data_IF_298495126522
#
_entry.id   IF_298495126522
#
_cell.length_a   1.000
_cell.length_b   1.000
_cell.length_c   1.000
_cell.angle_alpha   90.00
_cell.angle_beta   90.00
_cell.angle_gamma   90.00
#
_symmetry.space_group_name_H-M   'P 1'
#
loop_
_entity.id
_entity.type
_entity.pdbx_description
1 polymer ?
#
# COMPACT_ATOMS: atom_id res chain seq x y z
N UNK A 1 39.09 14.32 -26.82
CA UNK A 1 39.82 13.19 -26.45
C UNK A 1 39.18 12.45 -25.30
N UNK A 2 38.62 10.84 -26.08
CA UNK A 2 37.61 10.20 -25.31
C UNK A 2 38.56 9.31 -24.30
N UNK A 3 38.06 9.76 -23.19
CA UNK A 3 38.79 9.07 -22.07
C UNK A 3 38.12 7.74 -21.74
N UNK A 4 39.28 6.44 -22.15
CA UNK A 4 38.70 4.99 -22.08
C UNK A 4 38.63 4.69 -20.77
N UNK A 5 37.68 4.38 -20.16
CA UNK A 5 36.84 4.20 -18.74
C UNK A 5 37.72 2.15 -18.94
N UNK A 6 38.74 2.53 -17.65
CA UNK A 6 39.18 1.02 -17.55
C UNK A 6 38.47 0.27 -17.29
N UNK A 7 38.30 -0.91 -17.68
CA UNK A 7 37.26 -2.21 -17.20
C UNK A 7 38.36 -2.57 -15.56
N UNK A 8 37.78 -2.37 -15.10
CA UNK A 8 38.60 -3.23 -13.81
C UNK A 8 37.99 -4.78 -13.62
N UNK A 9 39.19 -5.66 -14.00
CA UNK A 9 38.96 -7.01 -14.01
C UNK A 9 38.90 -7.24 -12.77
N UNK A 10 37.71 -8.06 -12.31
CA UNK A 10 37.30 -8.84 -10.76
C UNK A 10 35.98 -7.61 -9.94
N UNK A 11 35.05 -6.72 -10.90
CA UNK A 11 34.73 -6.24 -10.48
C UNK A 11 33.45 -6.60 -11.24
N UNK A 12 32.52 -7.18 -10.43
CA UNK A 12 30.67 -7.32 -11.06
C UNK A 12 30.12 -6.73 -11.49
N UNK A 13 30.14 -5.40 -11.59
CA UNK A 13 29.77 -3.99 -11.87
C UNK A 13 30.40 -3.07 -12.86
N UNK A 14 30.33 -1.95 -13.47
CA UNK A 14 31.28 -1.33 -14.56
C UNK A 14 31.05 -0.17 -13.42
N UNK A 15 30.13 -0.02 -12.63
CA UNK A 15 30.34 1.45 -11.26
C UNK A 15 30.60 1.27 -9.84
N UNK A 16 31.48 2.39 -9.72
CA UNK A 16 32.27 2.06 -8.55
C UNK A 16 31.11 2.15 -7.30
N UNK A 17 31.63 1.33 -6.39
CA UNK A 17 30.64 1.25 -5.18
C UNK A 17 29.17 0.17 -5.64
N UNK A 18 28.90 -0.43 -6.44
CA UNK A 18 28.25 -1.46 -7.21
C UNK A 18 28.55 -2.72 -7.20
N UNK A 19 27.84 -3.90 -6.67
CA UNK A 19 28.18 -5.23 -6.59
C UNK A 19 27.36 -6.18 -7.04
N UNK A 20 26.60 -7.24 -8.11
CA UNK A 20 26.20 -7.77 -8.30
C UNK A 20 26.30 -8.91 -7.53
N UNK A 21 25.23 -9.28 -6.53
CA UNK A 21 25.06 -10.39 -5.60
C UNK A 21 24.47 -11.41 -6.64
N UNK A 22 24.79 -12.33 -6.99
CA UNK A 22 24.04 -13.61 -7.74
C UNK A 22 23.53 -14.30 -7.00
N UNK A 23 23.20 -14.18 -5.89
CA UNK A 23 22.10 -15.41 -4.86
C UNK A 23 21.38 -14.96 -5.48
N UNK A 24 20.71 -13.52 -5.17
CA UNK A 24 19.86 -12.88 -5.54
C UNK A 24 18.93 -12.24 -6.47
N UNK A 25 20.26 -12.47 -7.75
CA UNK A 25 20.41 -11.31 -8.86
C UNK A 25 19.86 -9.99 -8.93
N UNK A 26 20.66 -9.67 -8.02
CA UNK A 26 20.48 -7.81 -7.02
C UNK A 26 21.63 -7.23 -6.89
N UNK A 27 21.82 -6.06 -7.82
CA UNK A 27 23.32 -5.31 -7.13
C UNK A 27 23.11 -4.71 -5.85
N UNK A 28 23.72 -4.99 -4.95
CA UNK A 28 24.36 -4.07 -3.72
C UNK A 28 24.93 -3.07 -4.11
N UNK A 29 24.27 -1.11 -3.49
CA UNK A 29 25.05 -0.22 -3.62
C UNK A 29 25.57 -0.22 -2.35
N UNK A 30 26.65 0.32 -2.35
CA UNK A 30 27.63 0.82 -0.98
C UNK A 30 28.31 2.38 -1.19
N UNK A 31 28.94 2.76 -0.06
CA UNK A 31 29.70 3.66 -0.10
C UNK A 31 30.78 2.94 1.13
N UNK A 32 32.07 3.47 1.17
CA UNK A 32 33.17 3.36 1.90
C UNK A 32 33.01 5.00 2.53
N UNK A 33 33.24 4.62 4.19
CA UNK A 33 33.23 6.02 4.63
C UNK A 33 34.30 5.81 5.88
N UNK A 34 35.28 6.18 6.25
CA UNK A 34 36.81 5.76 6.96
C UNK A 34 36.81 4.46 6.83
N UNK A 35 36.95 3.67 5.72
CA UNK A 35 36.98 2.52 5.53
C UNK A 35 36.32 1.79 6.22
N UNK A 36 35.00 2.00 6.64
CA UNK A 36 33.83 1.08 6.73
C UNK A 36 33.04 0.94 5.80
N UNK A 37 32.55 0.02 5.40
CA UNK A 37 31.53 -0.24 4.21
C UNK A 37 29.89 0.46 4.63
N UNK A 38 29.74 1.17 4.14
CA UNK A 38 28.00 1.80 4.21
C UNK A 38 26.96 0.82 3.25
N UNK A 39 25.92 0.17 3.50
CA UNK A 39 25.32 -0.32 2.25
C UNK A 39 24.10 0.52 2.43
N UNK A 40 23.28 0.38 0.58
CA UNK A 40 22.88 1.44 0.86
C UNK A 40 21.41 1.35 0.16
N UNK A 41 20.89 -0.24 0.18
CA UNK A 41 20.32 -1.18 -0.93
C UNK A 41 20.56 -2.05 -1.51
N UNK A 42 19.62 -3.14 -1.61
CA UNK A 42 19.72 -4.10 -2.87
C UNK A 42 18.24 -3.70 -4.05
N UNK A 43 19.22 -3.57 -5.19
CA UNK A 43 18.65 -2.98 -6.59
C UNK A 43 18.60 -4.03 -7.43
N UNK A 44 16.96 -3.88 -8.39
CA UNK A 44 17.22 -4.88 -9.18
C UNK A 44 18.07 -4.68 -10.60
N UNK A 45 18.14 -3.19 -10.83
CA UNK A 45 19.46 -2.62 -11.76
C UNK A 45 20.42 -2.49 -10.70
N UNK A 46 21.48 -2.65 -11.94
CA UNK A 46 22.95 -1.47 -11.84
C UNK A 46 22.69 -0.51 -11.57
N UNK A 47 22.17 0.13 -12.55
CA UNK A 47 22.03 1.92 -12.87
C UNK A 47 21.19 2.18 -11.68
N UNK A 48 20.12 1.85 -10.72
CA UNK A 48 19.31 2.20 -9.65
C UNK A 48 20.62 1.99 -8.32
N UNK A 49 21.25 0.65 -8.71
CA UNK A 49 22.37 0.70 -7.01
C UNK A 49 23.51 2.03 -7.35
N UNK A 50 23.69 2.10 -9.01
CA UNK A 50 24.75 3.63 -8.74
C UNK A 50 24.24 4.75 -8.64
N UNK A 51 23.11 4.84 -8.99
CA UNK A 51 22.48 6.54 -8.83
C UNK A 51 21.98 6.27 -6.99
N UNK A 52 22.01 5.11 -6.67
CA UNK A 52 21.65 5.17 -5.04
C UNK A 52 23.34 5.66 -4.29
N UNK A 53 24.16 4.96 -4.71
CA UNK A 53 25.38 5.38 -4.43
C UNK A 53 26.15 7.06 -4.51
N UNK A 54 25.34 7.25 -5.75
CA UNK A 54 25.74 8.87 -5.46
C UNK A 54 25.31 9.87 -4.85
N UNK A 55 23.80 9.44 -5.06
CA UNK A 55 22.92 10.39 -3.82
C UNK A 55 23.21 9.99 -2.25
N UNK A 56 24.29 8.82 -2.34
CA UNK A 56 25.02 8.95 -0.57
C UNK A 56 26.40 9.90 -0.45
N UNK A 57 27.16 9.53 -1.78
CA UNK A 57 28.11 10.69 -1.44
C UNK A 57 27.47 11.99 -2.00
N UNK A 58 26.68 12.13 -2.59
CA UNK A 58 25.82 13.68 -1.95
C UNK A 58 25.39 14.02 -0.79
N UNK A 59 25.13 13.30 -0.50
CA UNK A 59 24.73 13.28 1.04
C UNK A 59 25.63 13.37 2.24
N UNK A 60 26.81 12.79 2.28
CA UNK A 60 27.99 13.01 3.14
C UNK A 60 29.07 13.91 2.38
N UNK A 61 29.07 14.25 1.31
CA UNK A 61 29.66 15.54 0.78
C UNK A 61 31.06 14.88 0.45
N UNK A 62 30.91 13.39 0.21
CA UNK A 62 32.27 13.11 0.32
C UNK A 62 32.86 13.41 -1.53
N UNK A 63 34.12 13.88 -1.24
CA UNK A 63 35.16 14.19 -2.61
C UNK A 63 35.42 12.83 -3.40
N UNK A 64 34.34 12.82 -4.23
CA UNK A 64 34.35 11.33 -5.13
C UNK A 64 33.55 11.57 -6.59
N UNK A 65 34.21 11.41 -7.51
CA UNK A 65 33.30 11.25 -8.65
C UNK A 65 31.74 10.49 -9.05
N UNK A 66 30.60 11.04 -8.95
CA UNK A 66 29.55 10.53 -9.23
C UNK A 66 29.63 9.34 -10.23
N UNK A 67 29.08 8.41 -10.43
CA UNK A 67 29.08 7.44 -11.31
C UNK A 67 27.69 7.76 -12.77
N UNK A 68 26.68 8.65 -12.34
CA UNK A 68 25.74 9.20 -13.13
C UNK A 68 25.72 10.63 -12.78
N UNK A 69 26.29 11.45 -12.86
CA UNK A 69 26.50 12.67 -12.07
C UNK A 69 25.12 13.40 -12.83
N UNK A 70 24.44 13.87 -13.99
CA UNK A 70 23.54 14.39 -14.15
C UNK A 70 22.05 14.21 -13.19
N UNK A 71 21.84 12.43 -13.32
CA UNK A 71 20.93 11.47 -12.50
C UNK A 71 21.43 12.19 -11.68
N UNK A 72 22.29 11.53 -10.54
CA UNK A 72 22.43 11.71 -9.23
C UNK A 72 22.15 12.72 -9.02
N UNK A 73 22.64 14.26 -9.33
CA UNK A 73 22.43 15.53 -8.95
C UNK A 73 21.03 15.84 -9.19
N UNK A 74 20.08 15.37 -9.72
CA UNK A 74 19.17 15.82 -10.24
C UNK A 74 17.81 14.92 -9.30
N UNK A 75 18.39 13.72 -8.77
CA UNK A 75 17.60 13.07 -7.84
C UNK A 75 17.91 12.77 -6.35
N UNK A 76 18.72 14.07 -6.04
CA UNK A 76 19.71 14.77 -4.63
C UNK A 76 19.63 13.91 -3.73
N UNK A 77 20.66 14.43 -2.94
CA UNK A 77 21.29 13.88 -1.64
C UNK A 77 20.30 12.65 -1.10
N UNK A 78 20.93 11.77 -0.57
CA UNK A 78 19.96 10.38 0.08
C UNK A 78 20.88 9.69 1.27
N UNK A 79 20.06 9.67 2.62
CA UNK A 79 20.60 9.09 3.43
C UNK A 79 20.78 7.59 2.97
N UNK A 80 21.88 6.37 3.07
CA UNK A 80 21.91 5.39 3.77
C UNK A 80 20.31 4.74 3.66
N UNK A 81 19.80 5.06 5.06
CA UNK A 81 18.99 4.81 5.56
C UNK A 81 17.75 4.20 4.87
N UNK A 82 17.42 5.95 3.72
CA UNK A 82 16.42 6.55 2.86
C UNK A 82 16.84 5.58 1.60
N UNK A 83 18.21 5.04 1.25
CA UNK A 83 18.24 4.72 0.28
C UNK A 83 17.76 3.33 0.29
N UNK A 84 18.10 2.52 1.44
CA UNK A 84 17.69 0.95 1.79
C UNK A 84 16.34 0.99 1.69
N UNK A 85 15.31 2.07 2.50
CA UNK A 85 13.83 1.99 2.35
C UNK A 85 13.77 2.23 1.16
N UNK A 86 14.04 2.89 -0.22
CA UNK A 86 13.85 2.97 -1.26
C UNK A 86 13.69 2.11 -1.73
N UNK A 87 14.89 1.29 -1.61
CA UNK A 87 15.63 -0.29 -2.34
C UNK A 87 13.53 -0.65 -2.02
N UNK A 88 13.83 -1.27 -1.00
CA UNK A 88 12.75 -2.03 -0.05
C UNK A 88 11.30 -1.84 -0.75
N UNK A 89 10.96 -0.02 -1.16
CA UNK A 89 9.61 0.07 -1.71
C UNK A 89 9.84 -0.56 -2.95
N UNK A 90 10.67 0.15 -3.73
CA UNK A 90 10.72 -0.47 -5.19
C UNK A 90 10.39 -1.88 -5.58
N UNK A 91 11.28 -2.63 -4.54
CA UNK A 91 10.91 -4.37 -4.77
C UNK A 91 9.48 -4.96 -4.57
N UNK A 92 8.75 -4.23 -3.45
CA UNK A 92 7.38 -4.68 -3.66
C UNK A 92 6.40 -3.45 -3.92
N UNK A 93 7.03 -2.63 -4.94
CA UNK A 93 5.90 -1.96 -5.99
C UNK A 93 6.38 -2.96 -7.54
N UNK A 94 7.11 -3.52 -7.34
CA UNK A 94 7.45 -4.30 -8.60
C UNK A 94 6.98 -5.86 -8.49
N UNK A 95 5.73 -5.92 -7.19
CA UNK A 95 5.53 -7.32 -7.03
C UNK A 95 4.04 -6.99 -7.49
N UNK A 96 3.58 -5.86 -7.30
CA UNK A 96 2.58 -5.44 -7.25
C UNK A 96 1.70 -5.18 -8.88
N UNK A 97 0.51 -5.20 -8.86
CA UNK A 97 -0.16 -4.79 -10.56
C UNK A 97 -0.92 -2.93 -10.10
N UNK A 98 -0.44 -2.36 -8.94
CA UNK A 98 -0.90 -1.29 -8.45
C UNK A 98 0.52 -0.40 -8.57
N UNK A 99 -0.06 0.25 -8.27
CA UNK A 99 1.31 1.94 -8.19
C UNK A 99 1.99 1.74 -6.27
N UNK A 100 0.77 1.31 -6.23
CA UNK A 100 0.82 0.69 -5.00
C UNK A 100 1.20 -0.45 -4.19
N UNK A 101 2.26 -1.19 -3.53
CA UNK A 101 1.90 -2.52 -2.46
C UNK A 101 1.25 -2.54 -1.74
N UNK A 102 0.55 -4.14 -1.72
CA UNK A 102 -0.86 -4.38 -0.61
C UNK A 102 -1.86 -3.84 -1.16
N UNK A 103 -1.58 -3.20 -2.31
CA UNK A 103 -3.25 -2.61 -2.92
C UNK A 103 -3.46 -3.61 -4.36
N UNK A 104 -4.61 -3.98 -4.56
CA UNK A 104 -5.11 -4.37 -6.06
C UNK A 104 -6.48 -4.52 -6.68
N UNK A 105 -6.76 -4.32 -7.69
CA UNK A 105 -7.95 -4.27 -8.34
C UNK A 105 -8.85 -4.99 -8.48
N UNK A 106 -9.75 -5.24 -7.91
CA UNK A 106 -10.83 -6.33 -8.10
C UNK A 106 -11.84 -5.84 -9.07
N UNK A 107 -11.22 -6.77 -10.16
CA UNK A 107 -12.53 -6.12 -11.58
C UNK A 107 -13.93 -6.44 -11.40
N UNK A 108 -14.29 -7.91 -10.35
CA UNK A 108 -15.68 -7.86 -10.14
C UNK A 108 -16.43 -6.56 -9.56
N UNK A 109 -15.82 -6.38 -8.63
CA UNK A 109 -16.24 -5.36 -7.76
C UNK A 109 -16.07 -3.73 -8.70
N UNK A 110 -15.30 -3.88 -9.28
CA UNK A 110 -14.82 -2.62 -9.97
C UNK A 110 -14.66 -1.79 -8.54
N UNK A 111 -13.46 -2.03 -7.86
CA UNK A 111 -13.10 -1.77 -6.54
C UNK A 111 -11.35 -1.90 -6.72
N UNK A 112 -10.88 -1.41 -5.51
CA UNK A 112 -9.44 -1.20 -4.94
C UNK A 112 -9.75 -1.99 -3.93
N UNK A 113 -9.22 -3.22 -3.45
CA UNK A 113 -8.44 -3.96 -2.27
C UNK A 113 -7.36 -3.61 -1.64
N UNK A 114 -7.17 -3.33 -0.27
CA UNK A 114 -5.90 -3.11 0.52
C UNK A 114 -6.06 -4.47 1.07
N UNK A 115 -5.05 -4.78 0.33
CA UNK A 115 -4.41 -6.49 1.68
C UNK A 115 -3.14 -6.48 2.07
N UNK A 116 -3.09 -6.64 3.40
CA UNK A 116 -2.04 -7.23 4.13
C UNK A 116 -1.59 -8.83 4.23
N UNK A 117 0.23 -9.03 3.75
CA UNK A 117 0.23 -10.51 4.12
C UNK A 117 0.94 -10.37 5.80
N UNK A 118 0.09 -10.83 6.53
CA UNK A 118 0.52 -11.55 7.90
C UNK A 118 1.13 -12.87 8.22
N UNK A 119 2.39 -13.16 8.29
CA UNK A 119 3.25 -14.34 8.29
C UNK A 119 3.25 -15.22 6.75
N UNK A 120 3.59 -16.48 6.78
CA UNK A 120 3.94 -16.83 5.62
C UNK A 120 2.95 -17.17 4.77
N UNK A 121 1.41 -17.19 5.27
CA UNK A 121 0.61 -17.87 4.12
C UNK A 121 -0.91 -17.47 4.04
N UNK A 122 -1.22 -16.18 4.78
CA UNK A 122 -2.60 -15.88 4.53
C UNK A 122 -2.38 -14.03 4.35
N UNK A 123 -3.02 -13.85 3.33
CA UNK A 123 -3.49 -12.74 2.99
C UNK A 123 -4.91 -12.06 3.72
N UNK A 124 -4.49 -11.56 4.17
CA UNK A 124 -5.77 -10.52 4.69
C UNK A 124 -6.58 -9.15 4.10
N UNK A 125 -7.18 -9.21 3.55
CA UNK A 125 -8.06 -8.10 2.94
C UNK A 125 -8.54 -7.24 4.31
N UNK A 126 -7.90 -5.80 3.53
CA UNK A 126 -8.20 -4.88 5.32
C UNK A 126 -9.48 -4.10 5.20
N UNK A 127 -9.97 -3.74 3.59
CA UNK A 127 -11.53 -3.43 3.01
C UNK A 127 -11.26 -3.36 1.64
N UNK A 128 -12.24 -2.30 0.79
CA UNK A 128 -12.28 -2.33 -0.41
C UNK A 128 -12.62 -0.65 -0.49
N UNK A 129 -12.28 -0.15 -1.77
CA UNK A 129 -12.30 1.64 -1.75
C UNK A 129 -12.49 1.97 -2.99
N UNK A 130 -12.71 3.33 -3.28
CA UNK A 130 -13.11 3.84 -4.98
C UNK A 130 -11.86 4.07 -5.75
N UNK A 131 -11.18 4.65 -4.61
CA UNK A 131 -9.55 4.81 -4.96
C UNK A 131 -8.66 4.63 -4.54
N UNK A 132 -7.92 4.21 -5.51
CA UNK A 132 -6.48 3.13 -5.40
C UNK A 132 -5.99 4.12 -4.30
N UNK A 133 -5.73 5.45 -4.11
CA UNK A 133 -4.83 6.29 -2.56
C UNK A 133 -5.46 5.79 -1.64
N UNK A 134 -6.64 5.79 -1.39
CA UNK A 134 -7.39 5.59 -0.12
C UNK A 134 -7.40 4.33 0.41
N UNK A 135 -6.88 2.76 -0.53
CA UNK A 135 -6.42 2.07 -0.03
C UNK A 135 -5.15 1.58 0.13
N UNK A 136 -4.38 2.74 -0.06
CA UNK A 136 -2.91 2.88 -0.20
C UNK A 136 -2.92 3.36 1.47
N UNK A 137 -3.03 4.65 1.63
CA UNK A 137 -3.52 5.26 2.93
C UNK A 137 -3.81 4.00 4.01
N UNK A 138 -4.97 3.28 3.54
CA UNK A 138 -5.36 2.29 4.84
C UNK A 138 -4.53 1.10 4.99
N UNK A 139 -3.82 0.30 3.71
CA UNK A 139 -2.79 -0.54 4.23
C UNK A 139 -1.41 0.29 4.77
N UNK A 140 -1.39 1.66 4.90
CA UNK A 140 0.12 1.87 5.42
C UNK A 140 -0.56 2.22 6.91
N UNK A 141 -1.48 2.81 7.29
CA UNK A 141 -2.11 2.92 8.82
C UNK A 141 -1.95 1.63 9.82
N UNK A 142 -2.44 0.26 8.54
CA UNK A 142 -2.96 -0.87 9.17
C UNK A 142 -1.94 -1.14 9.45
N UNK A 143 -0.52 -1.28 8.66
CA UNK A 143 0.78 -2.06 8.32
C UNK A 143 1.51 -1.32 9.68
N UNK A 144 1.50 -0.18 9.83
CA UNK A 144 1.80 0.86 10.97
C UNK A 144 1.61 0.06 12.43
N UNK A 145 0.34 -0.03 12.57
CA UNK A 145 -0.76 -0.62 13.67
C UNK A 145 0.00 -2.14 13.83
N UNK A 146 0.19 -2.88 12.97
CA UNK A 146 0.73 -4.39 13.58
C UNK A 146 2.06 -4.40 13.46
N UNK A 147 3.05 -3.60 12.51
CA UNK A 147 4.44 -3.79 12.36
C UNK A 147 5.28 -2.81 13.49
N UNK A 148 4.76 -2.04 13.56
CA UNK A 148 5.13 -0.45 14.56
C UNK A 148 5.82 0.17 13.86
N UNK A 149 7.22 0.87 13.70
CA UNK A 149 7.98 1.96 13.49
C UNK A 149 8.65 1.78 12.13
N UNK A 150 9.08 0.92 12.26
CA UNK A 150 9.68 -0.30 10.93
C UNK A 150 9.11 -0.40 10.14
N UNK A 151 7.84 -0.79 10.03
CA UNK A 151 6.90 -0.90 8.21
C UNK A 151 7.21 -0.37 7.43
N UNK A 152 7.14 -0.98 6.55
CA UNK A 152 7.51 -0.70 5.16
C UNK A 152 5.97 -0.17 4.71
N UNK A 153 6.19 1.03 4.43
CA UNK A 153 4.96 2.06 3.87
C UNK A 153 5.35 3.20 2.11
N UNK A 154 3.84 2.66 1.82
CA UNK A 154 3.70 3.40 0.62
C UNK A 154 3.72 5.03 0.58
N UNK A 155 3.92 5.86 1.89
CA UNK A 155 3.64 7.19 2.16
C UNK A 155 4.49 7.07 3.30
N UNK A 156 5.69 7.01 3.51
CA UNK A 156 6.29 7.09 4.97
C UNK A 156 6.97 8.84 5.14
N UNK A 157 6.53 9.75 4.38
CA UNK A 157 6.69 11.19 5.02
C UNK A 157 5.24 11.23 5.45
N UNK A 158 4.21 11.08 5.45
CA UNK A 158 2.73 10.76 5.65
C UNK A 158 2.87 10.55 7.50
N UNK A 159 2.76 11.40 8.06
CA UNK A 159 2.55 11.51 9.60
C UNK A 159 0.99 11.26 9.91
N UNK A 160 0.67 9.46 9.08
CA UNK A 160 -0.79 8.80 9.35
C UNK A 160 -0.93 8.14 10.92
N UNK A 161 -2.19 8.49 11.69
CA UNK A 161 -2.53 7.88 12.79
C UNK A 161 -1.90 6.62 12.42
N UNK A 162 -1.94 5.44 13.16
CA UNK A 162 -2.08 4.09 12.70
C UNK A 162 -3.09 3.41 13.14
N UNK A 163 -3.96 2.53 12.58
CA UNK A 163 -5.57 2.09 12.72
C UNK A 163 -5.42 0.16 12.75
N UNK A 164 -6.55 0.29 13.28
CA UNK A 164 -6.34 -1.25 13.48
C UNK A 164 -7.52 -1.44 12.26
N UNK A 165 -7.48 -3.45 12.00
CA UNK A 165 -8.18 -3.51 11.02
C UNK A 165 -9.78 -3.40 11.24
N UNK A 166 -10.43 -3.17 11.82
CA UNK A 166 -11.43 -3.08 12.32
C UNK A 166 -12.10 -1.30 12.28
N UNK A 167 -10.98 -0.65 12.64
CA UNK A 167 -11.29 1.08 12.27
C UNK A 167 -11.12 1.40 11.01
N UNK A 168 -10.15 0.57 10.01
CA UNK A 168 -10.42 0.68 8.29
C UNK A 168 -11.10 -0.11 8.35
N UNK A 169 -11.76 -1.00 8.32
CA UNK A 169 -13.35 -1.75 7.32
C UNK A 169 -14.25 -0.90 7.91
N UNK A 170 -14.45 0.14 9.16
CA UNK A 170 -15.30 0.91 9.78
C UNK A 170 -14.83 2.46 8.87
N UNK A 171 -13.72 2.86 8.60
CA UNK A 171 -13.75 4.08 7.63
C UNK A 171 -14.24 3.54 5.95
N UNK A 172 -13.55 2.43 5.80
CA UNK A 172 -14.16 2.31 4.17
C UNK A 172 -15.65 2.19 4.10
N UNK A 173 -15.98 1.56 5.02
CA UNK A 173 -17.86 1.71 4.74
C UNK A 173 -18.27 3.08 5.09
N UNK A 174 -17.53 4.21 6.12
CA UNK A 174 -18.14 5.30 6.12
C UNK A 174 -17.83 6.02 4.55
N UNK A 175 -17.13 5.86 3.66
CA UNK A 175 -16.50 6.42 2.72
C UNK A 175 -17.46 5.72 1.53
N UNK A 176 -17.59 4.74 2.03
CA UNK A 176 -18.66 4.19 0.64
C UNK A 176 -20.09 4.80 1.03
N UNK A 177 -20.43 4.92 2.19
CA UNK A 177 -21.85 5.72 2.72
C UNK A 177 -22.29 7.22 2.23
N UNK A 178 -20.90 7.85 1.64
CA UNK A 178 -21.03 8.91 1.11
C UNK A 178 -21.76 8.87 -0.38
N UNK A 179 -21.68 8.31 -0.64
CA UNK A 179 -21.47 8.16 -2.22
C UNK A 179 -23.40 7.32 -2.50
N UNK A 180 -23.69 6.62 -1.23
CA UNK A 180 -24.82 5.70 -1.67
C UNK A 180 -26.39 6.77 -1.12
N UNK A 181 -27.25 6.57 -1.12
CA UNK A 181 -28.58 7.01 -0.91
C UNK A 181 -29.25 6.92 0.66
N UNK A 182 -28.72 6.08 1.05
CA UNK A 182 -28.79 6.02 2.86
C UNK A 182 -27.67 5.24 3.50
N UNK A 183 -27.73 6.28 4.84
CA UNK A 183 -26.90 6.21 5.86
C UNK A 183 -26.98 4.49 6.29
N UNK A 184 -27.93 3.80 5.97
CA UNK A 184 -28.15 2.40 6.92
C UNK A 184 -27.68 1.32 6.09
N UNK A 185 -27.36 0.05 7.07
CA UNK A 185 -27.32 -1.09 6.21
C UNK A 185 -28.19 -1.77 5.61
N UNK A 186 -28.29 -2.25 5.01
CA UNK A 186 -28.99 -2.76 3.66
C UNK A 186 -30.41 -2.07 3.21
N UNK A 187 -29.81 -0.30 3.33
CA UNK A 187 -31.05 0.48 2.85
C UNK A 187 -30.76 1.08 1.82
N UNK A 188 -31.42 1.18 1.18
CA UNK A 188 -31.30 2.12 -0.50
C UNK A 188 -32.77 2.94 -0.61
N UNK A 189 -32.50 4.29 -1.49
CA UNK A 189 -34.01 5.14 -1.76
C UNK A 189 -34.33 4.08 -3.69
N UNK A 190 -35.23 4.03 -3.66
CA UNK A 190 -35.52 3.30 -5.18
C UNK A 190 -36.36 4.74 -5.60
N UNK A 191 -35.48 5.12 -6.75
CA UNK A 191 -36.25 6.16 -6.99
C UNK A 191 -37.63 5.76 -7.81
N UNK A 192 -37.84 4.99 -8.79
CA UNK A 192 -39.17 4.59 -9.64
C UNK A 192 -40.36 4.27 -8.61
N UNK A 193 -40.17 3.81 -7.03
CA UNK A 193 -41.28 4.07 -5.93
C UNK A 193 -41.30 4.93 -5.25
N UNK A 194 -40.37 5.81 -5.15
CA UNK A 194 -39.91 6.94 -4.28
C UNK A 194 -39.95 6.30 -2.98
N UNK A 195 -39.53 5.12 -2.51
CA UNK A 195 -39.47 4.67 -1.44
C UNK A 195 -38.46 4.23 -0.77
N UNK A 196 -37.83 4.06 0.72
CA UNK A 196 -36.96 3.16 0.87
C UNK A 196 -37.05 1.71 0.97
N UNK A 197 -36.32 0.81 0.17
CA UNK A 197 -35.94 -0.30 0.31
C UNK A 197 -35.01 -0.94 1.15
N UNK A 198 -35.88 -2.15 2.18
CA UNK A 198 -34.82 -2.90 2.97
C UNK A 198 -34.30 -3.73 2.08
N UNK A 199 -33.36 -3.94 2.27
CA UNK A 199 -32.63 -5.38 1.55
C UNK A 199 -31.70 -6.25 2.51
N UNK A 200 -31.36 -7.51 2.01
CA UNK A 200 -30.55 -8.26 3.17
C UNK A 200 -29.74 -9.53 1.79
N UNK A 201 -28.59 -9.79 2.23
CA UNK A 201 -28.02 -10.27 1.62
C UNK A 201 -27.76 -11.90 2.26
N UNK A 202 -28.71 -12.51 1.89
CA UNK A 202 -28.94 -13.92 2.46
C UNK A 202 -27.71 -14.65 1.47
N UNK A 203 -27.22 -16.11 2.22
CA UNK A 203 -26.08 -16.54 1.78
C UNK A 203 -26.62 -17.20 0.20
N UNK A 204 -27.76 -17.13 0.02
CA UNK A 204 -27.98 -18.13 -1.12
C UNK A 204 -28.71 -17.30 -2.61
N UNK A 205 -29.26 -15.72 -2.18
CA UNK A 205 -29.65 -14.85 -2.45
C UNK A 205 -29.72 -13.47 -1.92
N UNK A 206 -29.95 -12.43 -2.98
CA UNK A 206 -30.45 -11.04 -1.67
C UNK A 206 -32.01 -11.19 -1.81
N UNK A 207 -32.02 -10.73 -0.58
CA UNK A 207 -33.92 -10.86 -0.21
C UNK A 207 -34.29 -9.45 -0.30
N UNK A 208 -35.58 -8.83 -0.74
CA UNK A 208 -36.08 -7.67 -0.65
C UNK A 208 -36.94 -8.03 0.76
N UNK A 209 -36.81 -6.87 1.72
CA UNK A 209 -37.25 -7.15 3.33
C UNK A 209 -38.82 -6.50 2.97
N UNK A 210 -38.91 -5.27 2.46
CA UNK A 210 -39.91 -4.43 1.90
C UNK A 210 -39.55 -2.93 1.63
N UNK A 211 -40.56 -2.05 1.75
CA UNK A 211 -40.76 -0.53 1.01
C UNK A 211 -40.96 0.19 1.74
N UNK A 212 -40.77 1.22 2.35
CA UNK A 212 -40.92 2.49 3.77
C UNK A 212 -40.99 3.89 2.88
N UNK A 213 -41.77 4.53 3.98
CA UNK A 213 -41.55 5.70 3.69
C UNK A 213 -40.54 6.64 4.55
N UNK A 214 -40.43 5.67 5.10
CA UNK A 214 -39.44 6.07 6.26
C UNK A 214 -38.13 5.64 6.28
N UNK A 215 -36.65 6.15 6.12
CA UNK A 215 -35.57 5.55 6.08
C UNK A 215 -35.24 4.78 7.22
N UNK A 216 -35.58 4.86 8.75
CA UNK A 216 -35.64 4.41 9.93
C UNK A 216 -36.05 3.07 9.85
N UNK A 217 -37.55 3.71 9.63
CA UNK A 217 -38.10 2.29 9.37
C UNK A 217 -37.77 0.94 8.83
N UNK A 218 -37.07 0.91 7.40
CA UNK A 218 -36.96 0.52 6.44
C UNK A 218 -35.19 -0.34 7.14
N UNK A 219 -34.61 0.68 7.87
CA UNK A 219 -33.24 0.21 8.97
C UNK A 219 -33.71 -0.80 10.07
N UNK A 220 -35.01 -0.68 10.70
CA UNK A 220 -35.59 -1.12 11.97
C UNK A 220 -36.03 -2.70 11.24
N UNK A 221 -36.35 -2.64 9.89
CA UNK A 221 -36.85 -3.55 9.27
C UNK A 221 -36.22 -4.90 8.71
N UNK A 222 -34.78 -4.17 8.50
CA UNK A 222 -33.27 -4.82 8.35
C UNK A 222 -32.81 -5.60 9.57
N UNK A 223 -32.55 -4.64 10.93
CA UNK A 223 -32.17 -5.26 12.35
C UNK A 223 -33.18 -6.62 12.21
N UNK A 224 -34.38 -5.99 12.13
CA UNK A 224 -35.50 -7.40 12.88
C UNK A 224 -35.09 -8.74 11.70
N UNK A 225 -34.55 -8.47 10.91
CA UNK A 225 -34.59 -9.52 9.57
C UNK A 225 -33.02 -10.27 9.81
N UNK A 226 -32.26 -9.13 10.01
CA UNK A 226 -30.63 -9.49 10.10
C UNK A 226 -30.57 -10.50 11.70
N UNK A 227 -30.89 -10.12 12.76
CA UNK A 227 -31.15 -10.93 13.95
C UNK A 227 -31.43 -12.09 13.95
N UNK A 228 -32.43 -12.11 12.76
CA UNK A 228 -33.12 -13.70 12.91
C UNK A 228 -32.53 -14.92 11.69
N UNK A 229 -31.80 -14.04 10.93
CA UNK A 229 -30.54 -14.24 9.98
C UNK A 229 -29.66 -15.25 10.80
N UNK A 230 -28.15 -14.10 11.07
CA UNK A 230 -27.06 -13.62 11.77
C UNK A 230 -27.37 -14.30 13.39
N UNK A 231 -28.19 -13.94 14.06
CA UNK A 231 -28.18 -13.73 15.58
C UNK A 231 -27.34 -13.32 16.31
N UNK A 232 -26.65 -14.22 17.03
CA UNK A 232 -25.38 -13.17 17.02
C UNK A 232 -24.32 -12.59 16.41
N UNK A 233 -24.01 -13.45 15.54
CA UNK A 233 -23.00 -12.75 14.53
C UNK A 233 -23.57 -11.43 13.96
N UNK A 234 -24.77 -11.15 13.96
CA UNK A 234 -25.64 -9.69 13.10
C UNK A 234 -24.95 -8.60 13.34
N UNK A 235 -24.43 -7.85 12.43
CA UNK A 235 -24.27 -6.37 12.66
C UNK A 235 -25.82 -5.55 12.12
N UNK A 236 -25.99 -4.85 13.35
CA UNK A 236 -27.15 -3.94 12.96
C UNK A 236 -27.38 -2.43 13.21
N UNK A 237 -27.85 -1.62 12.81
CA UNK A 237 -27.82 -0.73 12.77
C UNK A 237 -28.55 0.62 13.90
N UNK A 238 -29.17 -0.49 14.90
CA UNK A 238 -29.78 0.05 15.92
C UNK A 238 -29.43 -1.00 17.06
N UNK A 239 -28.13 -1.27 17.55
CA UNK A 239 -27.61 -2.24 18.60
C UNK A 239 -26.70 -1.98 19.07
#
# INVERSE_FOLDING_TARGET
>A
MAGKVGVKTGSTSRFTGVTLFAAQNKYQAFVKIDGKRIHLGMWRSERDAAIARDRAVLHHRLDRSLNLPQIGRRRGPASPEDLVYEARVTEKKQQSTSRYFGVAWDARRSRWAAIICVGERRSVQIAQYDDETDAALAYDRVVRHLLGPKALLNFPKKRLKPMTLADARNAARRLLKKRTTSTYRGVCWNLRRQMWVAQVNHPSHQRNIGFFHVEEDAARAYDKVAKRIWRARATLNFG
#
